data_IF_998796285055
#
_entry.id   IF_998796285055
#
_cell.length_a   1.000
_cell.length_b   1.000
_cell.length_c   1.000
_cell.angle_alpha   90.00
_cell.angle_beta   90.00
_cell.angle_gamma   90.00
#
_symmetry.space_group_name_H-M   'P 1'
#
loop_
_entity.id
_entity.type
_entity.pdbx_description
1 polymer ?
#
# COMPACT_ATOMS: atom_id res chain seq x y z
N UNK A 1 -36.81 -35.37 -64.20
CA UNK A 1 -36.72 -36.95 -63.75
C UNK A 1 -35.12 -37.00 -63.48
N UNK A 2 -34.43 -37.56 -62.26
CA UNK A 2 -33.84 -38.75 -61.93
C UNK A 2 -32.57 -37.46 -62.13
N UNK A 3 -32.15 -37.12 -60.52
CA UNK A 3 -30.84 -37.46 -59.98
C UNK A 3 -29.99 -36.93 -59.57
N UNK A 4 -29.15 -36.81 -58.46
CA UNK A 4 -29.36 -37.58 -56.79
C UNK A 4 -27.91 -36.69 -56.27
N UNK A 5 -28.42 -36.32 -54.85
CA UNK A 5 -27.37 -36.30 -53.72
C UNK A 5 -26.22 -35.96 -53.59
N UNK A 6 -25.56 -35.67 -52.07
CA UNK A 6 -24.42 -35.39 -52.08
C UNK A 6 -23.97 -33.86 -51.65
N UNK A 7 -24.25 -33.03 -50.54
CA UNK A 7 -23.75 -33.47 -49.16
C UNK A 7 -24.10 -33.32 -47.81
N UNK A 8 -24.94 -33.91 -47.27
CA UNK A 8 -25.02 -33.99 -45.81
C UNK A 8 -23.37 -34.32 -45.15
N UNK A 9 -23.20 -33.83 -43.81
CA UNK A 9 -22.15 -33.69 -43.21
C UNK A 9 -21.33 -32.76 -43.30
N UNK A 10 -21.46 -31.45 -43.23
CA UNK A 10 -20.66 -30.65 -42.55
C UNK A 10 -20.88 -29.31 -41.38
N UNK A 11 -22.41 -29.68 -41.02
CA UNK A 11 -23.12 -28.40 -39.95
C UNK A 11 -23.31 -29.02 -38.57
N UNK A 12 -22.09 -29.71 -38.16
CA UNK A 12 -22.24 -30.40 -36.27
C UNK A 12 -20.84 -29.95 -35.85
N UNK A 13 -20.09 -29.08 -36.11
CA UNK A 13 -18.75 -28.88 -35.80
C UNK A 13 -18.66 -27.19 -35.05
N UNK A 14 -19.53 -25.97 -35.15
CA UNK A 14 -19.16 -24.69 -35.19
C UNK A 14 -20.37 -24.10 -34.33
N UNK A 15 -21.13 -24.77 -33.40
CA UNK A 15 -21.67 -24.01 -32.13
C UNK A 15 -21.69 -24.69 -30.76
N UNK A 16 -19.82 -24.29 -29.88
CA UNK A 16 -19.50 -24.56 -28.56
C UNK A 16 -19.05 -23.00 -29.13
N UNK A 17 -18.92 -21.98 -29.17
CA UNK A 17 -18.18 -21.08 -28.44
C UNK A 17 -18.94 -19.80 -28.03
N UNK A 18 -19.51 -20.29 -26.91
CA UNK A 18 -19.67 -19.62 -26.41
C UNK A 18 -19.24 -18.75 -25.26
N UNK A 19 -19.07 -17.30 -25.65
CA UNK A 19 -18.78 -16.54 -25.18
C UNK A 19 -19.16 -16.14 -23.82
N UNK A 20 -18.54 -16.91 -22.89
CA UNK A 20 -18.39 -16.87 -21.46
C UNK A 20 -17.61 -15.31 -21.50
N UNK A 21 -18.33 -14.20 -21.39
CA UNK A 21 -17.50 -13.32 -20.45
C UNK A 21 -17.87 -13.82 -19.47
N UNK A 22 -16.80 -14.53 -18.70
CA UNK A 22 -16.78 -14.66 -17.39
C UNK A 22 -16.81 -12.97 -16.48
N UNK A 23 -18.22 -12.85 -15.96
CA UNK A 23 -18.36 -11.96 -14.87
C UNK A 23 -16.76 -11.83 -14.37
N UNK A 24 -15.87 -10.60 -14.50
CA UNK A 24 -14.79 -10.45 -13.49
C UNK A 24 -14.77 -10.35 -12.18
N UNK A 25 -16.44 -10.02 -11.90
CA UNK A 25 -16.90 -10.21 -10.30
C UNK A 25 -16.39 -11.23 -9.39
N UNK A 26 -15.12 -11.59 -9.24
CA UNK A 26 -14.53 -12.37 -7.66
C UNK A 26 -14.67 -13.51 -8.54
N UNK A 27 -13.51 -14.21 -8.24
CA UNK A 27 -13.08 -15.68 -8.79
C UNK A 27 -13.56 -16.41 -7.18
N UNK A 28 -14.08 -15.72 -6.42
CA UNK A 28 -14.89 -16.47 -5.16
C UNK A 28 -16.14 -16.98 -5.49
N UNK A 29 -15.84 -17.96 -5.82
CA UNK A 29 -16.77 -19.22 -5.74
C UNK A 29 -16.65 -19.55 -3.80
N UNK A 30 -17.66 -20.51 -3.55
CA UNK A 30 -17.53 -21.29 -2.25
C UNK A 30 -15.65 -21.63 -1.84
N UNK A 31 -15.21 -20.67 -2.23
CA UNK A 31 -13.34 -21.25 -1.33
C UNK A 31 -13.42 -21.48 -0.11
N UNK A 32 -12.86 -22.02 0.10
CA UNK A 32 -12.00 -22.35 1.82
C UNK A 32 -11.20 -21.00 1.99
N UNK A 33 -11.48 -20.63 3.07
CA UNK A 33 -10.54 -19.86 3.99
C UNK A 33 -9.20 -20.10 4.81
N UNK A 34 -8.58 -19.68 4.62
CA UNK A 34 -7.15 -19.95 5.40
C UNK A 34 -7.15 -19.32 6.66
N UNK A 35 -8.08 -18.11 6.39
CA UNK A 35 -7.85 -17.56 8.02
C UNK A 35 -9.32 -17.49 8.38
N UNK A 36 -10.20 -18.17 8.73
CA UNK A 36 -11.60 -17.68 8.90
C UNK A 36 -11.57 -17.45 10.18
N UNK A 37 -12.79 -16.29 10.18
CA UNK A 37 -13.50 -15.65 11.61
C UNK A 37 -12.67 -14.09 11.72
N UNK A 38 -11.61 -14.17 11.50
CA UNK A 38 -10.87 -12.93 12.30
C UNK A 38 -9.96 -12.15 10.99
N UNK A 39 -9.99 -13.34 9.76
CA UNK A 39 -8.90 -12.82 8.62
C UNK A 39 -7.82 -12.80 8.44
N UNK A 40 -6.80 -12.87 7.48
CA UNK A 40 -5.85 -12.81 7.68
C UNK A 40 -5.18 -11.42 8.29
N UNK A 41 -5.77 -9.94 8.47
CA UNK A 41 -5.15 -9.33 8.98
C UNK A 41 -4.94 -9.17 10.26
N UNK A 42 -5.81 -9.72 11.39
CA UNK A 42 -5.98 -10.02 12.64
C UNK A 42 -4.97 -11.28 13.01
N UNK A 43 -4.92 -12.38 12.11
CA UNK A 43 -3.55 -13.12 12.74
C UNK A 43 -2.24 -12.70 12.06
N UNK A 44 -2.31 -12.01 10.92
CA UNK A 44 -0.50 -11.11 10.91
C UNK A 44 -0.40 -10.72 11.65
N UNK A 45 -0.93 -9.66 12.44
CA UNK A 45 -0.92 -8.04 13.08
C UNK A 45 -0.19 -8.06 14.14
N UNK A 46 0.28 -9.29 15.22
CA UNK A 46 0.88 -9.17 16.01
C UNK A 46 2.20 -9.52 16.04
N UNK A 47 2.69 -9.89 14.79
CA UNK A 47 3.71 -10.26 14.28
C UNK A 47 4.64 -9.14 13.12
N UNK A 48 3.65 -8.32 12.32
CA UNK A 48 3.89 -7.04 11.02
C UNK A 48 3.84 -5.99 12.13
N UNK A 49 3.32 -6.10 13.30
CA UNK A 49 4.01 -4.75 14.06
C UNK A 49 4.99 -4.79 14.72
N UNK A 50 5.65 -6.00 14.91
CA UNK A 50 6.82 -5.69 15.71
C UNK A 50 8.11 -5.87 14.50
N UNK A 51 8.13 -5.68 13.10
CA UNK A 51 8.66 -5.16 12.05
C UNK A 51 9.53 -4.34 13.00
N UNK A 52 11.11 -4.72 12.34
CA UNK A 52 11.94 -3.85 12.93
C UNK A 52 11.73 -2.42 11.86
N UNK A 53 11.93 -1.21 12.51
CA UNK A 53 11.65 0.33 11.79
C UNK A 53 12.77 0.89 11.71
N UNK A 54 12.97 1.29 10.64
CA UNK A 54 14.69 2.32 10.10
C UNK A 54 14.55 3.23 10.63
N UNK A 55 16.05 3.46 11.87
CA UNK A 55 15.90 4.96 11.53
C UNK A 55 15.91 6.07 11.10
N UNK A 56 15.15 6.75 11.75
CA UNK A 56 15.09 7.96 10.59
C UNK A 56 14.87 9.58 11.17
N UNK A 57 15.06 10.73 10.66
CA UNK A 57 14.65 11.75 11.03
C UNK A 57 13.58 12.86 10.15
N UNK A 58 13.32 13.33 10.95
CA UNK A 58 12.05 14.34 10.82
C UNK A 58 12.21 16.04 10.50
N UNK A 59 12.11 15.98 9.26
CA UNK A 59 12.55 18.02 8.73
C UNK A 59 11.09 18.32 8.27
N UNK A 60 10.00 19.15 9.34
CA UNK A 60 8.97 20.11 8.61
C UNK A 60 9.34 20.65 7.91
N UNK A 61 8.55 20.99 6.72
CA UNK A 61 8.61 22.24 5.56
C UNK A 61 8.48 23.46 6.29
N UNK A 62 8.57 24.79 5.67
CA UNK A 62 8.09 25.82 5.67
C UNK A 62 6.74 26.14 5.53
N UNK A 63 5.75 26.38 6.43
CA UNK A 63 4.52 26.48 6.67
C UNK A 63 3.84 27.27 5.25
N UNK A 64 2.95 27.05 4.52
CA UNK A 64 2.43 27.52 2.87
C UNK A 64 2.60 26.62 1.96
N UNK A 65 3.66 25.86 2.07
CA UNK A 65 4.42 24.74 1.08
C UNK A 65 3.96 23.39 0.86
N UNK A 66 3.32 22.90 0.33
CA UNK A 66 2.72 21.42 -0.10
C UNK A 66 3.18 20.64 -1.38
N UNK A 67 3.44 19.69 -1.28
CA UNK A 67 3.29 19.03 -3.20
C UNK A 67 2.11 18.71 -3.46
N UNK A 68 1.94 19.31 -5.16
CA UNK A 68 0.30 19.26 -5.62
C UNK A 68 -0.62 17.85 -5.65
N UNK A 69 0.44 16.61 -5.40
CA UNK A 69 -0.04 15.51 -5.17
C UNK A 69 -0.80 14.93 -3.83
N UNK A 70 -0.20 15.85 -2.62
CA UNK A 70 -1.20 15.47 -1.18
C UNK A 70 -2.20 16.46 -1.31
N UNK A 71 -2.00 18.30 -2.16
CA UNK A 71 -3.44 19.05 -2.14
C UNK A 71 -4.54 18.21 -2.92
N UNK A 72 -3.92 17.30 -4.00
CA UNK A 72 -5.15 16.60 -4.69
C UNK A 72 -5.84 15.73 -3.81
N UNK A 73 -4.92 14.38 -3.21
CA UNK A 73 -5.04 13.88 -2.36
C UNK A 73 -6.31 13.93 -1.18
N UNK A 74 -5.62 15.47 -0.23
CA UNK A 74 -6.60 16.02 0.38
C UNK A 74 -8.30 16.45 -0.13
N UNK A 75 -8.19 17.48 -1.11
CA UNK A 75 -9.47 17.42 -1.96
C UNK A 75 -10.26 16.11 -2.24
N UNK A 76 -9.63 15.12 -2.77
CA UNK A 76 -10.46 14.12 -3.07
C UNK A 76 -10.98 13.04 -2.01
N UNK A 77 -10.13 13.05 -0.96
CA UNK A 77 -10.72 12.57 0.42
C UNK A 77 -11.46 12.61 1.28
N UNK A 78 -12.70 13.64 1.35
CA UNK A 78 -13.95 13.82 1.24
C UNK A 78 -14.90 12.89 0.83
N UNK A 79 -15.04 12.36 -0.30
CA UNK A 79 -15.34 11.41 -0.89
C UNK A 79 -15.63 9.94 -0.08
N UNK A 80 -14.17 9.95 0.47
CA UNK A 80 -13.67 9.17 1.10
C UNK A 80 -13.92 8.77 2.93
N UNK A 81 -14.71 9.54 2.86
CA UNK A 81 -15.24 9.82 4.74
C UNK A 81 -13.98 10.67 5.71
N UNK A 82 -13.45 11.39 4.79
CA UNK A 82 -12.50 12.53 5.20
C UNK A 82 -13.21 13.16 6.12
N UNK A 83 -12.81 14.32 7.29
CA UNK A 83 -13.45 15.67 7.66
C UNK A 83 -13.36 16.26 6.44
N UNK A 84 -13.80 17.36 6.17
CA UNK A 84 -14.00 18.59 5.34
C UNK A 84 -12.06 19.34 5.64
N UNK A 85 -11.78 19.16 4.55
CA UNK A 85 -10.27 19.25 4.43
C UNK A 85 -9.74 21.21 4.13
N UNK A 86 -8.94 21.10 4.99
CA UNK A 86 -8.26 22.65 4.09
C UNK A 86 -6.96 22.71 3.86
N UNK A 87 -6.08 22.90 3.13
CA UNK A 87 -4.62 23.05 3.16
C UNK A 87 -3.85 23.65 3.54
N UNK A 88 -4.35 24.64 4.50
CA UNK A 88 -3.75 25.68 5.51
C UNK A 88 -3.65 24.56 6.59
N UNK A 89 -4.22 23.19 6.98
CA UNK A 89 -4.41 22.45 8.19
C UNK A 89 -2.88 21.37 7.71
N UNK A 90 -2.82 21.52 6.90
CA UNK A 90 -1.86 20.36 6.34
C UNK A 90 -0.30 20.61 7.03
N UNK A 91 0.32 19.55 7.21
CA UNK A 91 1.97 19.68 7.56
C UNK A 91 2.99 18.60 6.75
N UNK A 92 3.62 19.18 5.97
CA UNK A 92 4.27 18.29 5.36
C UNK A 92 5.67 18.21 6.40
N UNK A 93 6.25 16.69 5.64
CA UNK A 93 7.46 16.83 6.62
C UNK A 93 8.58 15.73 5.30
N UNK A 94 9.97 16.16 5.42
CA UNK A 94 10.89 15.34 4.70
C UNK A 94 11.12 13.80 5.98
N UNK A 95 10.72 12.90 5.61
CA UNK A 95 11.15 11.95 6.51
C UNK A 95 12.46 10.59 6.33
N UNK A 96 13.40 11.31 6.27
CA UNK A 96 14.74 10.61 5.65
C UNK A 96 15.21 9.16 7.01
N UNK A 97 15.40 8.19 6.03
CA UNK A 97 15.28 6.73 6.86
C UNK A 97 17.40 6.45 6.21
N UNK A 98 17.47 6.32 6.91
CA UNK A 98 19.15 6.03 6.92
C UNK A 98 19.37 4.61 5.63
N UNK A 99 18.63 4.34 5.60
CA UNK A 99 19.05 3.05 4.62
C UNK A 99 18.32 3.41 3.31
N UNK A 100 17.82 5.16 3.00
CA UNK A 100 17.72 5.75 2.25
C UNK A 100 18.17 7.34 2.28
N UNK A 101 19.08 7.49 2.57
CA UNK A 101 19.45 9.23 3.45
C UNK A 101 19.74 10.15 1.60
N UNK A 102 19.54 9.74 0.79
CA UNK A 102 19.29 10.84 -0.04
C UNK A 102 18.09 11.06 -0.85
N UNK A 103 16.63 10.64 -0.23
CA UNK A 103 15.47 10.28 -1.08
C UNK A 103 14.69 9.96 0.05
N UNK A 104 14.40 11.75 0.89
CA UNK A 104 13.67 11.61 2.41
C UNK A 104 12.02 10.95 1.60
N UNK A 105 11.52 10.56 2.52
CA UNK A 105 9.95 10.31 1.63
C UNK A 105 9.20 11.15 2.19
N UNK A 106 8.45 11.63 1.43
CA UNK A 106 7.45 12.79 1.52
C UNK A 106 5.89 12.50 2.66
N UNK A 107 5.81 13.26 3.75
CA UNK A 107 4.53 12.84 4.30
C UNK A 107 3.82 14.22 4.70
N UNK A 108 2.34 13.89 4.32
CA UNK A 108 1.55 15.50 4.32
C UNK A 108 0.52 14.62 5.20
N UNK A 109 0.58 15.32 6.54
CA UNK A 109 -0.29 14.95 7.99
C UNK A 109 -1.17 16.35 8.11
N UNK A 110 -2.98 16.04 7.88
CA UNK A 110 -3.76 16.75 8.52
C UNK A 110 -3.13 16.85 9.57
N UNK A 111 -2.99 18.13 10.48
CA UNK A 111 -3.17 18.33 11.96
C UNK A 111 -3.92 17.63 12.79
N UNK A 112 -4.86 17.71 12.58
CA UNK A 112 -6.21 16.53 13.55
C UNK A 112 -5.69 15.46 12.75
N UNK A 113 -4.97 14.81 11.85
CA UNK A 113 -4.71 13.60 12.10
C UNK A 113 -4.64 13.00 13.03
N UNK A 114 -5.21 11.36 13.94
CA UNK A 114 -4.67 10.56 14.46
C UNK A 114 -3.59 10.61 15.36
N UNK A 115 -3.06 9.52 13.97
CA UNK A 115 -1.41 9.69 13.60
C UNK A 115 -0.61 10.42 14.01
N UNK A 116 0.90 10.63 14.88
CA UNK A 116 1.44 11.45 15.03
C UNK A 116 2.04 10.91 13.81
N UNK A 117 3.19 12.26 13.65
CA UNK A 117 4.32 12.19 12.80
C UNK A 117 5.58 10.91 12.82
N UNK A 118 5.62 10.68 14.15
CA UNK A 118 6.75 10.03 14.49
C UNK A 118 6.08 8.30 14.49
N UNK A 119 4.82 8.12 14.68
CA UNK A 119 3.95 6.78 14.57
C UNK A 119 3.99 6.90 12.84
N UNK A 120 3.87 7.92 12.06
CA UNK A 120 4.01 7.41 10.57
C UNK A 120 5.19 6.71 9.83
N UNK A 121 5.87 7.97 10.43
CA UNK A 121 7.46 7.45 9.94
C UNK A 121 7.92 6.26 10.65
N UNK A 122 7.85 5.67 11.70
CA UNK A 122 8.04 4.55 12.51
C UNK A 122 7.19 3.50 11.64
N UNK A 123 6.32 3.73 11.44
CA UNK A 123 5.38 2.60 10.27
C UNK A 123 5.68 2.30 8.90
N UNK A 124 5.82 3.54 8.93
CA UNK A 124 6.70 3.74 7.21
C UNK A 124 7.89 2.66 6.92
N UNK A 125 8.91 3.52 7.96
CA UNK A 125 10.21 2.63 8.19
C UNK A 125 10.34 1.19 8.56
N UNK A 126 9.21 0.57 8.75
CA UNK A 126 8.71 -1.16 9.35
C UNK A 126 8.60 -1.44 7.53
N UNK A 127 8.63 -0.83 6.47
CA UNK A 127 8.27 -1.41 5.02
C UNK A 127 9.88 -1.51 4.09
N UNK A 128 10.27 -2.72 4.06
CA UNK A 128 11.70 -2.68 3.26
C UNK A 128 11.77 -1.60 2.56
N UNK A 129 12.89 -1.27 2.35
CA UNK A 129 13.41 -0.37 1.43
C UNK A 129 13.20 -0.27 -0.17
N UNK A 130 13.15 -1.23 -0.47
CA UNK A 130 13.21 -1.46 -2.10
C UNK A 130 11.38 -1.76 -2.18
N UNK A 131 10.83 -2.28 -1.10
CA UNK A 131 9.14 -1.74 -1.52
C UNK A 131 8.63 -0.09 -0.94
N UNK A 132 9.17 0.59 -0.33
CA UNK A 132 8.98 1.79 0.53
C UNK A 132 9.37 2.25 -0.50
N UNK A 133 10.54 2.48 -1.97
CA UNK A 133 10.65 3.41 -2.30
C UNK A 133 9.96 3.38 -4.06
N UNK A 134 8.92 2.58 -3.50
CA UNK A 134 8.15 2.86 -5.00
C UNK A 134 6.33 3.50 -4.27
N UNK A 135 7.09 4.36 -3.31
CA UNK A 135 5.67 5.52 -2.57
C UNK A 135 6.56 6.50 -2.54
N UNK A 136 5.13 7.76 -3.69
CA UNK A 136 6.25 8.68 -3.22
C UNK A 136 6.10 10.03 -2.10
N UNK A 137 4.60 9.53 -1.63
CA UNK A 137 3.62 10.36 -0.79
C UNK A 137 2.84 9.46 0.47
N UNK A 138 3.15 9.50 1.56
CA UNK A 138 1.83 9.39 2.53
C UNK A 138 1.38 10.34 2.72
N UNK A 139 -0.01 10.50 2.76
CA UNK A 139 -1.12 11.24 3.40
C UNK A 139 -1.99 10.95 3.35
N UNK A 140 -2.08 11.73 5.05
CA UNK A 140 -2.50 11.16 6.40
C UNK A 140 -3.68 12.15 6.97
N UNK A 141 -4.88 11.61 6.85
CA UNK A 141 -6.11 12.61 7.00
C UNK A 141 -7.09 11.99 8.36
N UNK A 142 -7.23 13.08 8.66
CA UNK A 142 -8.71 12.56 9.77
C UNK A 142 -9.86 12.44 9.43
N UNK A 143 -10.61 11.43 9.90
CA UNK A 143 -12.24 10.62 9.73
C UNK A 143 -12.79 11.48 10.12
N UNK A 144 -14.15 10.87 9.60
CA UNK A 144 -15.59 11.99 9.86
C UNK A 144 -16.17 11.41 11.13
N UNK A 145 -16.19 9.70 10.85
CA UNK A 145 -16.16 9.30 12.39
C UNK A 145 -15.35 8.89 13.57
N UNK A 146 -14.39 9.89 13.21
CA UNK A 146 -13.37 10.13 14.69
C UNK A 146 -12.40 8.73 14.68
N UNK A 147 -11.60 8.85 15.80
CA UNK A 147 -10.11 8.35 15.91
C UNK A 147 -10.15 6.58 15.59
N UNK A 148 -11.06 5.77 15.72
CA UNK A 148 -11.33 4.35 15.82
C UNK A 148 -11.00 3.92 14.11
N UNK A 149 -11.32 4.87 12.79
CA UNK A 149 -11.70 4.07 11.74
C UNK A 149 -10.68 4.14 11.46
N UNK A 150 -10.39 3.70 10.53
CA UNK A 150 -8.98 3.37 8.99
C UNK A 150 -9.32 2.87 7.59
N UNK A 151 -9.67 3.86 6.83
CA UNK A 151 -9.43 4.09 5.59
C UNK A 151 -8.62 4.06 4.66
N UNK A 152 -7.94 3.59 3.94
CA UNK A 152 -6.60 3.86 2.68
C UNK A 152 -7.17 3.25 1.32
N UNK A 153 -6.54 4.24 0.13
CA UNK A 153 -6.46 3.89 -1.20
C UNK A 153 -4.96 4.74 -1.08
N UNK A 154 -4.55 3.98 -2.50
CA UNK A 154 -3.55 4.40 -3.36
C UNK A 154 -3.93 4.99 -4.39
N UNK A 155 -3.64 6.21 -4.63
CA UNK A 155 -3.06 7.23 -6.13
C UNK A 155 -2.09 6.45 -7.02
N UNK A 156 -1.68 7.02 -7.65
CA UNK A 156 -0.63 7.06 -8.64
C UNK A 156 0.96 6.56 -8.23
N UNK A 157 1.29 7.25 -7.02
CA UNK A 157 2.30 7.51 -6.25
C UNK A 157 2.15 7.27 -4.85
N UNK A 158 0.67 7.55 -4.56
CA UNK A 158 0.53 8.63 -2.96
C UNK A 158 -0.22 6.90 -2.15
N UNK A 159 0.21 7.11 -1.37
CA UNK A 159 -0.58 5.90 -0.07
C UNK A 159 -1.23 6.99 0.74
N UNK A 160 -2.73 7.11 0.24
CA UNK A 160 -3.27 7.83 1.27
C UNK A 160 -3.87 7.06 2.27
N UNK A 161 -4.27 7.71 3.68
CA UNK A 161 -4.70 7.18 4.62
C UNK A 161 -5.57 7.82 5.78
N UNK A 162 -6.78 7.48 6.08
CA UNK A 162 -7.87 8.56 6.45
C UNK A 162 -8.41 7.69 7.63
N UNK A 163 -8.05 8.32 9.02
CA UNK A 163 -8.05 7.90 10.31
C UNK A 163 -6.94 7.06 11.20
N UNK A 164 -7.56 6.45 11.94
CA UNK A 164 -6.21 5.79 12.59
C UNK A 164 -5.48 4.67 12.06
N UNK A 165 -4.93 4.54 11.20
CA UNK A 165 -4.05 3.27 10.79
C UNK A 165 -3.47 2.73 11.17
N UNK A 166 -3.43 2.05 12.51
CA UNK A 166 -2.87 1.45 13.45
C UNK A 166 -2.06 0.07 13.25
N UNK A 167 -2.72 -0.47 12.14
CA UNK A 167 -2.01 -2.14 11.85
C UNK A 167 -0.96 -1.85 11.10
N UNK A 168 0.17 -2.35 11.01
CA UNK A 168 1.25 -2.46 9.86
C UNK A 168 0.67 -3.40 8.75
N UNK A 169 -0.44 -4.22 8.67
CA UNK A 169 -1.21 -4.91 7.60
C UNK A 169 -1.79 -3.58 6.58
N UNK A 170 -2.05 -2.49 6.79
CA UNK A 170 -2.96 -1.17 6.27
C UNK A 170 -0.99 -0.58 5.23
N UNK A 171 -0.25 -0.11 5.91
CA UNK A 171 1.03 -0.40 5.25
C UNK A 171 1.51 -1.03 4.22
N UNK A 172 1.61 -2.22 4.60
CA UNK A 172 2.31 -3.28 3.88
C UNK A 172 1.03 -3.77 2.50
N UNK A 173 -0.68 -3.51 2.78
CA UNK A 173 -1.56 -3.52 1.49
C UNK A 173 -0.83 -2.07 0.60
N UNK A 174 -1.21 -1.19 1.26
CA UNK A 174 -1.19 -0.11 0.41
C UNK A 174 0.70 -0.09 -0.44
N UNK A 175 1.37 -0.27 -0.43
CA UNK A 175 2.92 -0.64 -0.73
C UNK A 175 2.53 -1.85 -2.11
N UNK A 176 1.78 -2.80 -1.41
CA UNK A 176 1.70 -3.98 -2.08
C UNK A 176 1.18 -3.37 -3.52
N UNK A 177 -0.11 -2.33 -3.07
CA UNK A 177 -0.59 -1.72 -4.65
C UNK A 177 -0.19 -0.95 -5.56
N UNK A 178 1.05 -0.41 -4.99
CA UNK A 178 2.02 0.35 -5.68
C UNK A 178 3.03 -0.69 -6.42
N UNK A 179 3.57 -1.70 -5.80
CA UNK A 179 4.43 -3.01 -6.25
C UNK A 179 4.15 -3.61 -7.15
N UNK A 180 2.49 -4.10 -6.89
CA UNK A 180 1.54 -4.98 -7.69
C UNK A 180 1.81 -3.91 -9.06
N UNK A 181 1.77 -2.57 -9.37
CA UNK A 181 1.95 -1.83 -10.87
C UNK A 181 3.56 -1.90 -11.03
N UNK A 182 4.61 -2.09 -9.45
CA UNK A 182 5.66 -1.90 -10.71
C UNK A 182 6.15 -3.21 -11.29
N UNK A 183 6.11 -4.43 -10.79
CA UNK A 183 5.73 -5.59 -11.30
C UNK A 183 5.00 -5.82 -12.59
N UNK A 184 3.97 -4.67 -13.02
CA UNK A 184 3.28 -5.22 -14.24
C UNK A 184 4.07 -4.43 -15.20
N UNK A 185 5.30 -3.58 -15.26
CA UNK A 185 5.65 -2.98 -16.25
C UNK A 185 6.36 -3.95 -17.31
N UNK A 186 5.82 -4.05 -17.88
CA UNK A 186 6.79 -4.96 -19.19
C UNK A 186 5.74 -6.26 -19.41
N UNK A 187 5.18 -6.57 -18.51
CA UNK A 187 4.31 -7.63 -18.93
C UNK A 187 3.08 -7.35 -19.91
N UNK A 188 2.56 -6.23 -20.03
CA UNK A 188 1.16 -6.35 -21.26
C UNK A 188 0.26 -5.49 -20.28
N UNK A 189 0.28 -5.91 -19.29
CA UNK A 189 -0.96 -5.18 -17.98
C UNK A 189 -1.39 -4.52 -17.49
N UNK A 190 -2.04 -3.74 -17.80
CA UNK A 190 -1.89 -2.15 -17.51
C UNK A 190 -2.64 -1.79 -16.08
N UNK A 191 -3.33 -2.51 -15.40
CA UNK A 191 -3.91 -3.01 -14.04
C UNK A 191 -3.21 -3.69 -12.69
N UNK A 192 -1.79 -4.16 -12.86
CA UNK A 192 -1.06 -4.80 -12.14
C UNK A 192 -1.04 -5.75 -12.51
N UNK A 193 0.55 -6.36 -11.39
CA UNK A 193 0.82 -7.83 -12.38
C UNK A 193 -0.24 -8.94 -11.89
N UNK A 194 -0.83 -8.65 -10.50
CA UNK A 194 -1.85 -9.59 -10.46
C UNK A 194 -2.92 -10.06 -11.06
N UNK A 195 -3.06 -9.46 -12.32
CA UNK A 195 -3.88 -9.17 -13.52
C UNK A 195 -3.27 -10.13 -14.35
N UNK A 196 -1.62 -10.03 -14.35
CA UNK A 196 -1.27 -11.13 -15.47
C UNK A 196 -1.69 -12.84 -15.75
N UNK A 197 -1.34 -13.09 -16.90
CA UNK A 197 -1.60 -14.94 -17.04
C UNK A 197 -1.02 -15.09 -15.67
N UNK A 198 0.37 -15.43 -15.75
CA UNK A 198 0.67 -16.19 -14.76
C UNK A 198 0.50 -15.94 -13.52
N UNK A 199 -0.17 -15.29 -12.74
CA UNK A 199 -0.41 -15.02 -11.48
C UNK A 199 -1.78 -15.45 -11.78
N UNK A 200 -3.00 -15.71 -12.28
CA UNK A 200 -3.67 -15.74 -12.43
C UNK A 200 -4.26 -17.74 -12.53
N UNK A 201 -3.45 -18.04 -13.89
CA UNK A 201 -3.08 -19.51 -13.87
C UNK A 201 -2.83 -20.01 -12.60
N UNK A 202 -2.03 -19.59 -11.82
CA UNK A 202 -1.40 -20.17 -10.49
C UNK A 202 -2.48 -19.93 -9.41
N UNK A 203 -2.84 -18.93 -9.20
CA UNK A 203 -3.87 -18.41 -8.23
C UNK A 203 -5.33 -19.67 -8.43
N UNK A 204 -6.00 -19.78 -9.51
CA UNK A 204 -6.48 -20.72 -9.89
C UNK A 204 -6.53 -21.89 -9.97
N UNK A 205 -5.29 -23.19 -9.61
CA UNK A 205 -4.49 -24.12 -8.99
C UNK A 205 -4.73 -24.39 -7.56
N UNK A 206 -5.16 -23.39 -6.69
CA UNK A 206 -5.40 -23.03 -5.45
C UNK A 206 -6.87 -23.71 -5.12
N UNK A 207 -7.23 -24.15 -4.08
CA UNK A 207 -8.35 -24.48 -3.59
C UNK A 207 -8.96 -23.64 -2.59
N UNK A 208 -8.37 -22.58 -2.14
CA UNK A 208 -8.44 -21.90 -0.70
C UNK A 208 -7.72 -20.65 -1.23
N UNK A 209 -8.61 -19.58 -0.56
CA UNK A 209 -7.84 -18.02 0.02
C UNK A 209 -7.31 -17.57 1.21
N UNK A 210 -6.89 -16.67 1.29
CA UNK A 210 -6.25 -15.74 2.54
C UNK A 210 -7.48 -16.14 3.45
N UNK A 211 -8.15 -14.72 3.15
CA UNK A 211 -9.62 -14.44 3.70
C UNK A 211 -10.55 -14.29 2.33
N UNK A 212 -11.86 -14.52 3.12
CA UNK A 212 -13.18 -13.95 1.69
C UNK A 212 -12.67 -12.20 1.71
N UNK A 213 -12.56 -11.39 2.47
CA UNK A 213 -12.34 -10.18 1.90
C UNK A 213 -11.56 -9.63 1.14
N UNK A 214 -9.89 -10.74 1.01
CA UNK A 214 -8.99 -10.81 0.00
C UNK A 214 -9.34 -11.10 -1.35
N UNK A 215 -10.06 -12.40 -1.13
CA UNK A 215 -10.49 -13.03 -2.73
C UNK A 215 -11.76 -12.12 -3.47
N UNK A 216 -11.82 -11.17 -3.07
CA UNK A 216 -12.90 -10.09 -3.79
C UNK A 216 -12.38 -9.71 -5.36
N UNK A 217 -10.60 -9.21 -5.40
CA UNK A 217 -10.35 -9.33 -6.60
C UNK A 217 -9.14 -9.39 -6.31
N UNK A 218 -8.28 -9.48 -7.72
CA UNK A 218 -6.68 -9.96 -7.97
C UNK A 218 -5.39 -8.70 -7.03
N UNK A 219 -5.79 -7.03 -7.19
CA UNK A 219 -5.41 -6.49 -6.42
C UNK A 219 -5.23 -6.92 -4.44
N UNK A 220 -6.39 -7.03 -3.89
CA UNK A 220 -6.62 -7.34 -2.91
C UNK A 220 -6.05 -9.14 -2.70
N UNK A 221 -6.12 -9.73 -3.44
CA UNK A 221 -5.39 -11.25 -3.26
C UNK A 221 -3.68 -10.68 -3.05
N UNK A 222 -3.26 -9.98 -4.06
CA UNK A 222 -1.90 -9.75 -4.14
C UNK A 222 -1.41 -9.03 -2.58
N UNK A 223 -2.33 -7.85 -2.22
CA UNK A 223 -1.66 -7.19 -0.80
C UNK A 223 -1.96 -8.30 0.34
N UNK A 224 -2.68 -9.61 0.04
CA UNK A 224 -2.45 -10.54 1.59
C UNK A 224 -1.23 -11.22 1.43
N UNK A 225 -0.94 -11.99 -0.09
CA UNK A 225 -0.06 -12.61 -0.21
C UNK A 225 1.52 -11.24 0.30
N UNK A 226 1.36 -10.37 -0.56
CA UNK A 226 2.42 -9.37 0.16
C UNK A 226 2.72 -9.52 0.95
N UNK A 227 1.76 -9.14 2.36
CA UNK A 227 1.87 -9.23 3.69
C UNK A 227 2.56 -10.36 4.06
N UNK A 228 2.10 -11.76 3.41
CA UNK A 228 2.39 -13.12 4.05
C UNK A 228 3.96 -13.48 3.60
N UNK A 229 4.27 -12.78 2.79
CA UNK A 229 5.26 -13.01 2.02
C UNK A 229 6.28 -11.83 3.21
N UNK A 230 6.30 -10.93 3.35
CA UNK A 230 6.74 -9.97 4.22
C UNK A 230 6.46 -10.43 5.49
N UNK A 231 6.47 -10.98 6.05
CA UNK A 231 6.28 -11.74 7.43
C UNK A 231 7.45 -12.80 6.99
N UNK A 232 6.87 -13.79 6.15
CA UNK A 232 8.90 -14.81 5.75
C UNK A 232 9.75 -14.25 5.44
N UNK A 233 9.99 -12.67 4.32
CA UNK A 233 10.90 -12.50 4.60
C UNK A 233 11.73 -11.59 5.55
N UNK A 234 11.06 -11.59 6.29
CA UNK A 234 11.46 -10.51 7.28
C UNK A 234 12.15 -11.21 8.64
N UNK A 235 12.33 -12.66 8.69
CA UNK A 235 13.32 -13.45 9.58
C UNK A 235 12.81 -13.33 10.73
N UNK A 236 11.33 -12.69 11.03
CA UNK A 236 10.91 -12.91 12.76
C UNK A 236 10.54 -13.58 12.56
N UNK A 237 9.93 -14.44 11.49
CA UNK A 237 8.60 -15.70 11.29
C UNK A 237 8.64 -16.01 9.87
N UNK A 238 8.02 -17.62 9.59
CA UNK A 238 7.82 -17.89 8.14
C UNK A 238 6.05 -18.08 8.29
N UNK A 239 5.41 -18.13 7.73
CA UNK A 239 4.26 -17.99 6.97
C UNK A 239 3.64 -19.57 7.60
N UNK A 240 4.85 -20.35 6.83
CA UNK A 240 4.62 -22.06 6.83
C UNK A 240 4.54 -22.27 8.51
N UNK A 241 5.00 -21.57 9.16
CA UNK A 241 5.81 -21.76 10.75
C UNK A 241 4.30 -21.40 11.39
N UNK A 242 3.27 -20.50 11.25
CA UNK A 242 1.79 -19.89 11.86
C UNK A 242 1.20 -21.25 12.43
N UNK A 243 0.89 -21.64 13.32
CA UNK A 243 0.84 -23.02 14.30
C UNK A 243 -0.32 -23.19 14.54
N UNK A 244 -1.36 -23.54 13.05
CA UNK A 244 -2.71 -24.02 13.27
C UNK A 244 -3.04 -25.34 13.09
N UNK A 245 -1.84 -26.13 13.49
CA UNK A 245 -1.98 -27.50 13.60
C UNK A 245 -2.29 -27.95 11.88
N UNK A 246 -2.27 -27.54 10.84
CA UNK A 246 -2.42 -27.29 9.23
C UNK A 246 -1.38 -26.86 8.78
N UNK A 247 -0.37 -26.88 7.63
CA UNK A 247 -0.53 -25.70 6.50
C UNK A 247 -1.55 -25.50 6.28
N UNK A 248 -2.02 -24.32 7.16
CA UNK A 248 -3.77 -24.20 5.98
C UNK A 248 -3.04 -23.48 5.05
N UNK A 249 -1.94 -23.11 4.81
CA UNK A 249 -1.82 -22.38 3.62
C UNK A 249 -1.10 -23.69 1.90
N UNK A 250 -1.43 -24.85 2.54
CA UNK A 250 -1.04 -25.96 1.64
C UNK A 250 -1.49 -26.10 0.20
N UNK A 251 -3.05 -25.43 0.21
CA UNK A 251 -3.90 -25.49 -0.56
C UNK A 251 -4.00 -23.95 -1.43
N UNK A 252 -2.88 -22.93 -0.87
CA UNK A 252 -2.11 -21.71 -1.71
C UNK A 252 -0.76 -22.07 -1.86
N UNK A 253 -0.30 -23.60 -2.05
CA UNK A 253 1.29 -23.55 -2.04
C UNK A 253 1.56 -22.63 -3.19
N UNK A 254 1.20 -23.15 -4.14
CA UNK A 254 1.22 -22.76 -5.64
C UNK A 254 2.00 -21.24 -6.00
N UNK A 255 1.23 -20.58 -5.26
CA UNK A 255 0.74 -19.00 -5.32
C UNK A 255 1.51 -18.40 -4.15
N UNK A 256 1.73 -18.90 -3.12
CA UNK A 256 2.77 -18.54 -2.25
C UNK A 256 3.79 -19.06 -2.98
N UNK A 257 4.62 -20.11 -3.36
CA UNK A 257 5.98 -20.20 -4.03
C UNK A 257 6.00 -18.92 -4.99
N UNK A 258 5.00 -19.01 -6.11
CA UNK A 258 5.25 -18.09 -6.96
C UNK A 258 5.22 -16.68 -6.33
N UNK A 259 4.96 -16.35 -5.33
CA UNK A 259 4.91 -14.86 -4.46
C UNK A 259 6.10 -14.70 -4.01
N UNK A 260 6.72 -15.85 -3.27
CA UNK A 260 8.02 -15.65 -2.60
C UNK A 260 9.44 -15.66 -3.59
N UNK A 261 8.63 -16.34 -4.87
CA UNK A 261 9.93 -16.49 -5.57
C UNK A 261 9.79 -15.14 -6.54
N UNK A 262 9.03 -14.00 -6.44
CA UNK A 262 9.01 -13.03 -7.25
C UNK A 262 9.41 -11.44 -6.01
N UNK A 263 9.21 -11.89 -4.75
CA UNK A 263 9.49 -10.98 -3.73
C UNK A 263 9.98 -11.32 -2.95
N UNK A 264 10.82 -11.97 -3.13
CA UNK A 264 12.64 -12.66 -2.05
C UNK A 264 13.21 -13.15 -3.04
N UNK A 265 13.14 -13.79 -4.28
CA UNK A 265 14.05 -14.10 -4.80
C UNK A 265 14.79 -13.48 -6.44
N UNK A 266 13.69 -13.10 -7.16
CA UNK A 266 13.31 -12.50 -8.77
C UNK A 266 13.71 -10.85 -8.43
N UNK A 267 12.66 -10.64 -7.35
CA UNK A 267 13.01 -9.18 -6.98
C UNK A 267 13.03 -9.24 -5.54
N UNK A 268 14.17 -8.71 -5.02
CA UNK A 268 14.09 -8.86 -3.39
C UNK A 268 13.34 -8.07 -2.70
N UNK A 269 12.22 -7.57 -2.84
CA UNK A 269 11.76 -6.37 -3.13
C UNK A 269 11.18 -6.42 -1.01
N UNK A 270 11.01 -7.63 -0.74
CA UNK A 270 10.39 -8.23 0.41
C UNK A 270 11.23 -8.37 1.85
N UNK A 271 12.74 -8.63 1.07
CA UNK A 271 13.01 -9.28 1.91
C UNK A 271 14.09 -8.46 2.89
N UNK A 272 14.20 -8.60 4.20
CA UNK A 272 14.96 -7.98 4.94
C UNK A 272 16.63 -7.91 4.88
N UNK A 273 17.08 -7.03 4.79
CA UNK A 273 18.55 -6.63 4.57
C UNK A 273 18.46 -5.10 5.21
N UNK A 274 19.95 -5.45 6.27
CA UNK A 274 20.16 -4.18 6.75
C UNK A 274 21.18 -3.12 6.16
N UNK A 275 21.43 -3.88 4.77
CA UNK A 275 22.74 -3.38 3.87
C UNK A 275 21.87 -2.86 2.93
N UNK A 276 20.38 -3.12 2.51
CA UNK A 276 19.94 -2.89 1.46
C UNK A 276 19.76 -1.02 1.38
N UNK A 277 19.84 -0.49 0.50
CA UNK A 277 19.89 0.88 0.12
C UNK A 277 18.39 1.14 -0.69
N UNK A 278 17.64 2.60 -0.55
CA UNK A 278 16.89 2.56 -1.95
C UNK A 278 17.76 2.96 -3.40
N UNK A 279 17.34 2.14 -4.71
CA UNK A 279 17.96 2.84 -5.70
C UNK A 279 17.76 4.20 -6.63
N UNK A 280 17.02 4.71 -5.90
CA UNK A 280 16.27 5.74 -6.88
C UNK A 280 14.62 5.27 -6.68
N UNK A 281 14.14 6.58 -6.75
CA UNK A 281 12.43 6.52 -7.10
C UNK A 281 12.26 6.30 -8.59
N UNK A 282 10.92 5.49 -8.54
CA UNK A 282 10.42 4.89 -9.84
C UNK A 282 9.63 6.45 -9.79
N UNK A 283 8.71 7.24 -9.38
CA UNK A 283 8.04 8.07 -9.35
C UNK A 283 8.45 9.25 -9.14
N UNK A 284 8.68 10.14 -9.86
CA UNK A 284 8.85 11.45 -9.04
C UNK A 284 8.43 12.21 -8.38
N UNK A 285 8.79 13.18 -8.33
CA UNK A 285 7.96 14.20 -7.05
C UNK A 285 7.06 15.21 -8.16
N UNK A 286 5.65 15.09 -7.55
CA UNK A 286 5.10 15.95 -8.57
C UNK A 286 5.39 17.30 -7.73
N UNK A 287 4.94 18.82 -8.40
CA UNK A 287 5.92 20.22 -7.96
C UNK A 287 4.88 20.32 -6.75
N UNK A 288 5.71 21.27 -6.29
CA UNK A 288 5.56 22.11 -4.88
C UNK A 288 4.60 23.37 -5.35
N UNK A 289 3.40 23.53 -4.49
CA UNK A 289 2.85 24.78 -4.78
C UNK A 289 2.37 25.37 -3.54
N UNK A 290 2.00 26.65 -4.11
CA UNK A 290 1.38 27.47 -2.57
C UNK A 290 -0.11 26.83 -2.21
N UNK A 291 -0.12 26.93 -0.35
CA UNK A 291 -1.45 26.48 -0.01
C UNK A 291 -2.63 27.02 -0.45
N UNK A 292 -2.45 28.58 -1.62
CA UNK A 292 -3.49 29.16 -1.41
C UNK A 292 -3.33 30.90 -1.01
N UNK A 293 -4.49 31.85 -1.21
CA UNK A 293 -3.54 33.32 -1.34
C UNK A 293 -2.97 34.02 0.34
N UNK A 294 -3.78 33.04 0.87
CA UNK A 294 -3.65 33.28 3.12
C UNK A 294 -1.77 32.63 3.01
N UNK A 295 -1.51 31.87 2.41
CA UNK A 295 -0.07 31.28 2.66
C UNK A 295 0.85 31.99 1.56
N UNK A 296 0.10 32.95 0.38
CA UNK A 296 0.96 33.77 -0.05
C UNK A 296 1.02 34.68 0.60
N UNK A 297 0.44 35.39 1.23
CA UNK A 297 0.43 37.10 2.06
C UNK A 297 1.35 36.68 2.96
N UNK A 298 1.22 35.60 3.70
CA UNK A 298 1.92 35.35 5.09
C UNK A 298 3.84 34.77 4.89
N UNK A 299 3.95 34.33 3.51
CA UNK A 299 5.52 33.96 2.89
C UNK A 299 5.13 34.26 1.43
N UNK A 300 5.12 35.85 1.45
CA UNK A 300 5.57 35.75 -0.04
C UNK A 300 6.64 35.62 -0.56
N UNK A 301 7.63 35.81 -0.47
CA UNK A 301 9.13 35.32 -0.51
C UNK A 301 8.88 33.73 -1.39
N UNK A 302 8.61 32.87 -0.46
CA UNK A 302 8.46 31.59 -0.35
C UNK A 302 7.37 30.93 -1.23
N UNK A 303 6.25 31.91 -1.89
CA UNK A 303 5.44 31.39 -3.06
C UNK A 303 5.37 31.85 -4.18
N UNK A 304 6.35 33.22 -4.32
CA UNK A 304 6.18 34.26 -5.21
C UNK A 304 6.10 33.71 -6.56
N UNK A 305 7.36 32.54 -6.60
CA UNK A 305 7.10 31.42 -8.12
C UNK A 305 6.24 30.56 -8.19
N UNK A 306 5.77 30.14 -6.83
CA UNK A 306 4.62 28.76 -7.24
C UNK A 306 3.40 29.61 -7.58
N UNK A 307 2.79 28.55 -8.48
CA UNK A 307 1.58 28.55 -8.49
C UNK A 307 0.55 28.03 -7.18
N UNK A 308 -0.39 29.20 -7.19
CA UNK A 308 -1.65 28.71 -6.17
C UNK A 308 -2.33 27.32 -6.63
N UNK A 309 -2.72 26.40 -5.81
CA UNK A 309 -4.00 25.83 -5.99
C UNK A 309 -4.98 26.17 -6.40
N UNK A 310 -5.34 26.16 -7.54
CA UNK A 310 -6.71 26.93 -7.77
C UNK A 310 -7.42 26.02 -8.37
N UNK A 311 -7.08 24.60 -8.07
CA UNK A 311 -7.94 23.92 -8.40
C UNK A 311 -8.16 23.17 -9.84
N UNK A 312 -7.10 23.72 -10.59
CA UNK A 312 -7.12 23.49 -12.12
C UNK A 312 -6.14 22.19 -12.19
N UNK A 313 -6.52 21.23 -12.33
CA UNK A 313 -6.18 20.12 -12.46
C UNK A 313 -4.61 19.76 -13.52
N UNK A 314 -3.45 20.02 -13.13
CA UNK A 314 -2.52 20.48 -13.89
C UNK A 314 -2.22 18.99 -14.49
N UNK A 315 -2.43 18.84 -16.08
CA UNK A 315 -1.80 17.63 -16.93
C UNK A 315 -0.62 16.91 -16.33
N UNK A 316 -1.29 16.60 -15.23
CA UNK A 316 0.23 15.74 -14.99
C UNK A 316 0.52 14.10 -15.70
N UNK A 317 0.92 14.32 -17.20
CA UNK A 317 0.40 13.44 -17.90
C UNK A 317 2.37 12.53 -17.38
N UNK A 318 2.26 11.32 -17.25
CA UNK A 318 3.22 10.89 -16.91
C UNK A 318 3.82 10.60 -18.32
N UNK A 319 5.27 10.73 -18.84
CA UNK A 319 5.55 10.43 -19.87
C UNK A 319 6.12 9.06 -19.75
N UNK A 320 5.09 7.88 -19.73
CA UNK A 320 5.51 6.37 -19.88
C UNK A 320 6.11 6.26 -21.41
N UNK A 321 7.39 5.59 -21.54
CA UNK A 321 7.17 5.38 -22.77
C UNK A 321 6.37 4.62 -23.44
N UNK A 322 5.81 5.41 -24.64
CA UNK A 322 4.84 5.00 -25.46
C UNK A 322 4.52 4.22 -26.06
N UNK A 323 3.51 3.04 -25.15
CA UNK A 323 3.52 1.27 -25.66
C UNK A 323 3.33 1.28 -27.30
N UNK A 324 3.81 0.50 -28.38
CA UNK A 324 3.27 0.47 -29.78
C UNK A 324 1.97 0.60 -29.38
N UNK A 325 1.29 1.52 -30.98
CA UNK A 325 -0.14 1.23 -31.05
C UNK A 325 -0.60 -0.13 -30.89
N UNK A 326 -1.81 -0.26 -30.08
CA UNK A 326 -2.45 -1.57 -30.40
C UNK A 326 -2.87 -1.87 -31.34
N UNK A 327 -3.06 -3.27 -32.10
CA UNK A 327 -3.87 -3.19 -33.32
C UNK A 327 -5.68 -2.65 -33.35
N UNK A 328 -6.03 -1.98 -34.21
CA UNK A 328 -7.19 -1.60 -34.47
C UNK A 328 -8.10 -3.03 -34.13
N UNK A 329 -9.18 -2.90 -32.78
CA UNK A 329 -10.24 -3.61 -32.36
C UNK A 329 -11.03 -3.29 -33.42
N UNK A 330 -11.75 -4.39 -33.99
CA UNK A 330 -13.32 -3.93 -34.97
C UNK A 330 -14.36 -3.48 -34.15
N UNK A 331 -14.83 -2.64 -33.95
CA UNK A 331 -15.87 -2.41 -33.95
C UNK A 331 -17.47 -3.41 -33.89
N UNK A 332 -17.86 -2.92 -32.38
CA UNK A 332 -18.96 -4.64 -32.26
C UNK A 332 -20.18 -3.87 -33.00
N UNK A 333 -20.60 -4.77 -33.74
CA UNK A 333 -22.23 -4.49 -34.45
C UNK A 333 -22.89 -3.90 -33.32
N UNK A 334 -23.97 -3.18 -34.57
CA UNK A 334 -24.96 -2.90 -33.48
C UNK A 334 -26.00 -3.92 -32.84
N UNK A 335 -26.41 -3.43 -31.75
CA UNK A 335 -27.16 -4.56 -31.35
C UNK A 335 -28.67 -4.22 -31.84
N UNK A 336 -29.29 -5.89 -32.40
CA UNK A 336 -31.04 -5.87 -33.16
C UNK A 336 -31.70 -4.98 -32.31
N UNK A 337 -32.79 -3.91 -32.37
CA UNK A 337 -33.91 -4.10 -31.79
C UNK A 337 -35.06 -4.59 -31.25
N UNK A 338 -35.27 -5.32 -29.78
CA UNK A 338 -36.29 -6.29 -29.47
C UNK A 338 -37.25 -5.63 -29.55
N UNK A 339 -38.37 -6.51 -30.13
CA UNK A 339 -40.16 -5.88 -29.63
C UNK A 339 -40.73 -6.13 -28.91
N UNK A 340 -41.48 -5.64 -28.45
CA UNK A 340 -41.84 -5.91 -27.36
C UNK A 340 -42.78 -6.68 -26.89
N UNK A 341 -42.88 -7.95 -25.66
CA UNK A 341 -43.75 -8.86 -25.14
C UNK A 341 -44.57 -8.30 -24.01
N UNK A 342 -45.83 -8.49 -24.72
CA UNK A 342 -46.87 -8.30 -22.99
C UNK A 342 -46.64 -9.91 -22.57
N UNK A 343 -45.86 -10.16 -21.29
CA UNK A 343 -45.26 -11.19 -20.42
C UNK A 343 -46.58 -10.71 -19.42
N UNK A 344 -46.92 -11.93 -18.45
CA UNK A 344 -48.55 -12.41 -17.74
C UNK A 344 -47.52 -11.51 -16.39
N UNK A 345 -48.52 -10.86 -15.42
CA UNK A 345 -48.47 -10.37 -13.83
C UNK A 345 -48.27 -11.60 -13.24
N UNK A 346 -46.79 -11.25 -12.74
CA UNK A 346 -46.75 -12.19 -11.69
C UNK A 346 -47.21 -11.93 -10.09
N UNK A 347 -47.94 -12.90 -9.41
CA UNK A 347 -48.67 -12.49 -8.18
C UNK A 347 -47.54 -11.65 -7.44
N UNK A 348 -47.84 -10.51 -6.19
CA UNK A 348 -47.10 -9.65 -5.50
C UNK A 348 -46.73 -10.89 -4.15
N UNK A 349 -45.80 -10.77 -4.25
CA UNK A 349 -45.47 -11.70 -2.85
C UNK A 349 -45.65 -10.47 -1.22
N UNK A 350 -46.58 -12.00 -0.11
CA UNK A 350 -46.86 -11.38 1.04
C UNK A 350 -45.65 -10.91 1.61
N UNK A 351 -46.23 -9.82 2.42
CA UNK A 351 -45.19 -8.79 3.37
C UNK A 351 -44.49 -9.87 3.90
N UNK A 352 -43.25 -9.08 4.43
CA UNK A 352 -43.00 -9.89 5.92
C UNK A 352 -43.56 -9.87 6.97
N UNK A 353 -43.75 -10.50 7.86
CA UNK A 353 -43.71 -10.58 9.21
C UNK A 353 -43.05 -9.28 9.98
N UNK A 354 -43.67 -8.77 10.99
CA UNK A 354 -42.80 -7.18 11.61
C UNK A 354 -41.81 -7.96 12.38
N UNK A 355 -40.49 -8.11 12.64
CA UNK A 355 -39.99 -7.99 13.77
C UNK A 355 -40.63 -8.14 15.38
N UNK A 356 -40.54 -9.27 16.12
CA UNK A 356 -40.45 -8.78 17.61
C UNK A 356 -39.61 -7.80 18.02
N UNK A 357 -39.97 -7.33 19.24
CA UNK A 357 -39.61 -5.76 19.83
C UNK A 357 -38.51 -6.32 20.65
N UNK A 358 -37.10 -6.23 20.47
CA UNK A 358 -35.67 -6.78 21.19
C UNK A 358 -35.70 -5.95 22.43
N UNK A 359 -35.90 -7.05 23.16
CA UNK A 359 -35.54 -6.87 24.98
C UNK A 359 -34.48 -5.25 25.73
N UNK A 360 -34.98 -4.76 26.09
CA UNK A 360 -33.83 -3.42 26.14
C UNK A 360 -32.44 -4.47 26.89
N UNK A 361 -31.80 -4.49 26.51
CA UNK A 361 -30.43 -4.87 26.99
C UNK A 361 -30.16 -3.66 28.55
N UNK A 362 -29.62 -4.70 29.85
CA UNK A 362 -29.87 -3.75 31.19
C UNK A 362 -28.35 -2.86 31.00
N UNK A 363 -28.58 -1.37 31.61
CA UNK A 363 -27.45 -0.53 31.74
C UNK A 363 -25.84 -1.09 32.30
N UNK A 364 -24.88 -1.19 31.81
CA UNK A 364 -23.85 -2.32 32.37
C UNK A 364 -23.08 -1.06 33.30
N UNK A 365 -23.00 -2.30 34.09
CA UNK A 365 -22.41 -1.24 35.87
C UNK A 365 -21.51 -0.51 35.52
N UNK A 366 -21.58 0.67 36.27
CA UNK A 366 -20.32 1.55 36.18
C UNK A 366 -19.20 1.03 36.89
N UNK A 367 -17.80 1.52 35.81
CA UNK A 367 -16.59 0.97 36.03
C UNK A 367 -16.06 1.35 37.36
N UNK A 368 -15.47 0.05 37.89
CA UNK A 368 -15.07 0.62 39.52
C UNK A 368 -13.26 1.78 39.10
N UNK A 369 -13.32 2.36 40.06
CA UNK A 369 -12.34 3.91 40.72
C UNK A 369 -11.16 3.08 40.52
N UNK A 370 -10.73 3.94 39.58
CA UNK A 370 -9.19 3.68 39.86
C UNK A 370 -8.28 3.68 41.10
N UNK A 371 -7.12 2.57 40.98
CA UNK A 371 -6.58 2.27 42.37
C UNK A 371 -5.88 3.61 42.43
N UNK A 372 -5.74 4.21 43.81
CA UNK A 372 -4.86 4.68 44.33
C UNK A 372 -3.14 4.43 43.71
N UNK A 373 -2.26 5.16 43.42
CA UNK A 373 -0.64 4.72 42.90
C UNK A 373 -0.14 5.18 44.32
N UNK A 374 1.20 3.87 44.07
CA UNK A 374 1.61 3.51 45.22
C UNK A 374 2.72 4.58 45.18
N UNK A 375 3.03 4.31 46.41
CA UNK A 375 3.80 6.14 47.08
C UNK A 375 5.62 5.38 46.96
N UNK A 376 5.99 5.35 45.70
CA UNK A 376 7.34 5.80 45.38
C UNK A 376 8.37 6.17 46.54
N UNK A 377 8.98 4.73 47.20
CA UNK A 377 9.86 5.10 48.15
C UNK A 377 11.45 5.57 47.59
N UNK A 378 11.48 7.20 47.71
CA UNK A 378 12.93 7.47 47.92
C UNK A 378 14.02 6.63 48.02
N UNK A 379 15.10 5.85 47.34
CA UNK A 379 15.99 4.92 47.18
C UNK A 379 17.25 6.32 47.53
N UNK A 380 18.36 5.19 47.99
CA UNK A 380 19.95 5.85 47.95
C UNK A 380 20.25 6.59 47.20
N UNK A 381 20.87 7.52 47.29
CA UNK A 381 22.02 8.88 46.23
C UNK A 381 22.82 7.43 46.08
N UNK A 382 23.43 7.29 44.40
CA UNK A 382 24.59 7.00 44.10
C UNK A 382 25.27 7.97 43.95
N UNK A 383 26.63 7.49 44.72
CA UNK A 383 28.02 8.79 44.38
C UNK A 383 28.09 8.77 43.07
N UNK A 384 27.98 9.96 41.96
CA UNK A 384 28.43 10.42 41.15
C UNK A 384 30.25 9.61 40.99
N UNK A 385 30.73 9.49 39.73
CA UNK A 385 32.06 8.72 39.48
C UNK A 385 32.80 9.69 39.16
N UNK A 386 33.79 10.00 39.18
CA UNK A 386 34.82 11.22 38.56
C UNK A 386 35.01 11.56 37.52
N UNK A 387 35.30 12.66 37.48
CA UNK A 387 34.86 13.37 36.03
C UNK A 387 36.00 13.28 34.93
N UNK A 388 37.55 12.21 35.45
CA UNK A 388 38.90 12.34 35.32
C UNK A 388 38.83 11.53 33.66
N UNK A 389 38.20 10.52 33.82
CA UNK A 389 38.18 9.64 32.80
C UNK A 389 37.81 9.39 31.73
N UNK A 390 37.17 10.78 31.16
CA UNK A 390 36.16 11.10 30.04
C UNK A 390 37.10 12.06 29.19
N UNK A 391 37.79 13.02 29.88
CA UNK A 391 38.89 13.78 29.04
C UNK A 391 40.27 12.83 28.45
N UNK A 392 40.53 11.90 29.21
CA UNK A 392 41.71 10.97 28.69
C UNK A 392 41.20 9.91 27.15
N UNK A 393 40.31 9.97 27.53
CA UNK A 393 39.33 8.74 26.24
C UNK A 393 39.73 10.07 25.09
N UNK A 394 38.71 11.00 25.44
CA UNK A 394 38.88 12.30 23.97
C UNK A 394 40.17 12.89 23.40
N UNK A 395 40.92 12.50 24.17
CA UNK A 395 42.35 13.20 23.88
C UNK A 395 43.44 11.65 23.22
N UNK A 396 42.63 10.66 23.20
CA UNK A 396 43.26 9.70 22.29
C UNK A 396 42.84 9.21 21.44
N UNK A 397 41.65 9.63 20.77
CA UNK A 397 40.71 9.89 19.36
C UNK A 397 40.81 10.96 18.54
N UNK A 398 42.04 11.88 18.87
CA UNK A 398 42.44 13.18 18.00
C UNK A 398 43.90 12.89 17.51
N UNK A 399 44.31 11.94 18.09
CA UNK A 399 45.84 11.49 18.15
C UNK A 399 45.57 10.61 16.43
N UNK A 400 44.84 9.83 16.34
CA UNK A 400 44.47 8.79 15.57
C UNK A 400 44.18 9.35 13.68
N UNK A 401 44.08 10.62 13.62
CA UNK A 401 43.37 11.25 12.40
C UNK A 401 44.47 11.91 11.85
N UNK A 402 45.90 11.84 12.15
CA UNK A 402 46.60 12.82 11.08
C UNK A 402 47.88 11.54 10.57
N UNK A 403 47.60 10.69 9.43
CA UNK A 403 48.10 10.28 8.46
C UNK A 403 47.91 10.67 7.26
N UNK A 404 48.68 11.31 6.04
CA UNK A 404 48.18 12.17 4.72
C UNK A 404 48.32 10.24 3.88
N UNK A 405 46.92 10.57 3.09
CA UNK A 405 46.80 9.27 1.87
C UNK A 405 48.01 9.61 0.94
N UNK A 406 48.50 8.36 0.56
CA UNK A 406 49.45 7.67 -0.23
C UNK A 406 49.15 8.80 -2.08
N UNK A 407 49.22 9.50 -2.09
CA UNK A 407 48.74 9.44 -4.57
C UNK A 407 49.66 8.06 -4.77
N UNK A 408 48.27 6.88 -5.06
CA UNK A 408 48.55 6.27 -6.48
C UNK A 408 48.31 6.91 -7.60
N UNK A 409 49.28 7.09 -8.60
CA UNK A 409 49.03 7.38 -10.10
C UNK A 409 48.55 6.08 -11.04
N UNK A 410 47.57 6.67 -11.49
CA UNK A 410 46.72 5.39 -12.34
C UNK A 410 47.57 5.63 -13.77
N UNK A 411 48.35 5.00 -14.35
CA UNK A 411 48.85 4.77 -15.83
C UNK A 411 47.51 4.30 -16.94
N UNK A 412 47.26 5.54 -17.68
CA UNK A 412 46.43 5.39 -18.73
C UNK A 412 47.15 4.68 -19.88
N UNK A 413 46.50 3.49 -19.96
CA UNK A 413 46.48 2.98 -21.57
C UNK A 413 45.78 3.07 -22.49
N UNK A 414 46.15 3.70 -23.70
CA UNK A 414 45.02 3.60 -24.51
C UNK A 414 45.26 2.58 -24.97
N UNK A 415 44.01 2.00 -25.73
CA UNK A 415 43.74 0.73 -27.08
C UNK A 415 43.62 1.35 -27.87
N UNK A 416 44.04 1.50 -29.02
CA UNK A 416 43.86 1.55 -30.12
C UNK A 416 43.81 0.39 -31.40
N UNK A 417 42.71 -0.04 -32.18
CA UNK A 417 42.34 -0.74 -32.77
C UNK A 417 40.41 -1.62 -33.27
#
# INVERSE_FOLDING_TARGET
MVALKHSIISCILLFTSICVLADESSYAGEVQEVYPESGLRFTLSPWLNSLQSTPYTLKRWTWGLIPAECYAAGAAAERYGAQPWSPYQMEVFDVTYEDCSHEPQIVCRHSKAPSSIDEIARRVGQIPVLARQHTSYFVVLSHHTGENSCTSYVTRASVVMIGHCKSMQFYLDRAAALVNHVLSIGTGENRGYSYSKEWRTVTAQGTCVPDKWYAENWDRHFAALFSMVALHGSGIDSIFSLETGLRPQDCMLDIMNLAIHKLLVEKPILKYDRNARCTGRLWRLGPVVCMGPYARSEYPVVCADLSDYDGVLLPITPKVPEAPPLPEVPTPPTPPTVPDSDGPKLPIPPTPPTPPSVPQQPSPPSPPSPPTPPTVPTGPVVPRPPQEDLERRNNERLVARSVPAAKTGVQKRAFTA
#
